data_IF_040993017910
#
_entry.id   IF_040993017910
#
_cell.length_a   1.000
_cell.length_b   1.000
_cell.length_c   1.000
_cell.angle_alpha   90.00
_cell.angle_beta   90.00
_cell.angle_gamma   90.00
#
_symmetry.space_group_name_H-M   'P 1'
#
loop_
_entity.id
_entity.type
_entity.pdbx_description
1 polymer ?
#
# COMPACT_ATOMS: atom_id res chain seq x y z
N UNK A 1 -22.68 -61.99 35.18
CA UNK A 1 -22.77 -60.91 35.10
C UNK A 1 -21.33 -60.30 34.00
N UNK A 2 -21.36 -60.41 32.24
CA UNK A 2 -20.04 -60.97 31.99
C UNK A 2 -20.42 -59.75 30.18
N UNK A 3 -21.74 -59.58 29.89
CA UNK A 3 -22.22 -59.05 28.60
C UNK A 3 -22.15 -57.81 28.35
N UNK A 4 -22.14 -56.66 29.58
CA UNK A 4 -23.16 -55.34 29.66
C UNK A 4 -21.45 -54.67 29.74
N UNK A 5 -20.23 -55.00 29.75
CA UNK A 5 -19.02 -53.77 29.68
C UNK A 5 -18.38 -53.85 28.38
N UNK A 6 -18.61 -54.50 27.36
CA UNK A 6 -18.01 -54.57 26.15
C UNK A 6 -18.61 -53.46 24.97
N UNK A 7 -19.87 -52.72 25.24
CA UNK A 7 -20.56 -52.14 24.82
C UNK A 7 -20.10 -50.58 24.36
N UNK A 8 -19.37 -50.39 25.67
CA UNK A 8 -19.21 -48.43 25.86
C UNK A 8 -17.41 -48.80 25.18
N UNK A 9 -16.68 -49.37 24.66
CA UNK A 9 -16.02 -49.57 24.28
C UNK A 9 -15.59 -48.76 22.66
N UNK A 10 -16.69 -49.59 21.98
CA UNK A 10 -16.91 -49.05 20.28
C UNK A 10 -17.58 -48.04 20.35
N UNK A 11 -18.21 -47.40 21.21
CA UNK A 11 -18.44 -46.10 20.18
C UNK A 11 -17.56 -44.51 21.11
N UNK A 12 -16.65 -44.74 21.45
CA UNK A 12 -15.28 -43.64 21.90
C UNK A 12 -14.13 -43.55 20.85
N UNK A 13 -14.19 -44.90 19.76
CA UNK A 13 -13.37 -44.80 18.53
C UNK A 13 -14.03 -44.21 17.58
N UNK A 14 -15.11 -43.72 17.26
CA UNK A 14 -15.79 -43.50 16.15
C UNK A 14 -15.83 -41.90 16.19
N UNK A 15 -14.85 -41.51 16.82
CA UNK A 15 -15.36 -39.32 17.02
C UNK A 15 -13.69 -39.07 16.68
N UNK A 16 -12.82 -39.92 16.29
CA UNK A 16 -11.71 -39.53 15.66
C UNK A 16 -11.82 -38.47 14.43
N UNK A 17 -11.89 -37.58 14.24
CA UNK A 17 -11.48 -36.63 13.75
C UNK A 17 -11.77 -36.29 11.76
N UNK A 18 -12.70 -36.30 11.34
CA UNK A 18 -13.09 -35.32 10.31
C UNK A 18 -12.56 -33.92 10.28
N UNK A 19 -11.25 -33.88 10.99
CA UNK A 19 -11.00 -32.27 10.89
C UNK A 19 -10.65 -32.40 9.08
N UNK A 20 -11.59 -31.41 8.25
CA UNK A 20 -11.55 -31.63 6.79
C UNK A 20 -10.37 -30.22 7.17
N UNK A 21 -9.03 -29.96 6.30
CA UNK A 21 -8.23 -29.22 6.32
C UNK A 21 -8.89 -27.80 5.46
N UNK A 22 -9.85 -27.14 6.55
CA UNK A 22 -10.60 -25.93 6.06
C UNK A 22 -9.58 -24.88 5.87
N UNK A 23 -8.00 -25.47 5.90
CA UNK A 23 -6.89 -24.16 5.22
C UNK A 23 -6.26 -24.24 3.96
N UNK A 24 -7.31 -24.88 3.17
CA UNK A 24 -6.85 -24.75 1.92
C UNK A 24 -7.76 -23.56 0.86
N UNK A 25 -8.29 -23.43 1.25
CA UNK A 25 -8.90 -21.99 0.41
C UNK A 25 -8.74 -20.39 0.51
N UNK A 26 -8.21 -20.15 2.38
CA UNK A 26 -7.66 -19.09 2.23
C UNK A 26 -6.34 -18.78 1.82
N UNK A 27 -5.58 -19.46 1.21
CA UNK A 27 -3.94 -19.11 0.56
C UNK A 27 -4.45 -19.05 -0.89
N UNK A 28 -5.49 -19.38 -1.69
CA UNK A 28 -5.18 -19.20 -3.13
C UNK A 28 -4.84 -17.80 -3.90
N UNK A 29 -4.97 -16.99 -3.45
CA UNK A 29 -4.92 -15.31 -3.52
C UNK A 29 -3.63 -15.28 -3.18
N UNK A 30 -2.61 -15.71 -2.41
CA UNK A 30 -1.14 -15.02 -2.42
C UNK A 30 -0.29 -15.74 -3.48
N UNK A 31 -0.58 -15.22 -4.72
CA UNK A 31 0.07 -15.23 -5.82
C UNK A 31 1.49 -14.52 -6.04
N UNK A 32 2.88 -14.82 -5.41
CA UNK A 32 4.20 -14.41 -5.58
C UNK A 32 4.13 -13.05 -6.98
N UNK A 33 4.19 -12.38 -6.58
CA UNK A 33 4.11 -11.19 -8.09
C UNK A 33 5.97 -11.44 -8.76
N UNK A 34 5.53 -11.95 -9.29
CA UNK A 34 6.32 -12.92 -9.90
C UNK A 34 7.73 -11.81 -11.00
N UNK A 35 7.10 -10.36 -11.54
CA UNK A 35 7.99 -9.51 -11.69
C UNK A 35 7.32 -8.21 -11.14
N UNK A 36 8.09 -7.29 -10.58
CA UNK A 36 7.42 -6.04 -10.86
C UNK A 36 6.54 -5.18 -11.81
N UNK A 37 5.51 -5.29 -11.82
CA UNK A 37 4.54 -5.36 -12.72
C UNK A 37 4.77 -3.68 -13.71
N UNK A 38 4.29 -4.26 -15.03
CA UNK A 38 4.34 -3.35 -16.11
C UNK A 38 3.24 -2.72 -16.71
N UNK A 39 2.16 -3.34 -15.95
CA UNK A 39 1.07 -3.15 -16.24
C UNK A 39 -0.09 -2.68 -15.13
N UNK A 40 -0.34 -1.09 -15.17
CA UNK A 40 -0.45 -0.03 -14.89
C UNK A 40 0.67 0.80 -14.19
N UNK A 41 1.85 0.89 -14.94
CA UNK A 41 3.33 0.96 -15.11
C UNK A 41 3.61 2.21 -15.35
N UNK A 42 2.41 3.03 -15.20
CA UNK A 42 2.82 4.60 -15.23
C UNK A 42 3.10 4.80 -13.73
N UNK A 43 1.67 5.14 -12.99
CA UNK A 43 1.71 5.61 -11.51
C UNK A 43 2.43 4.95 -9.95
N UNK A 44 2.13 3.87 -9.98
CA UNK A 44 3.00 3.22 -9.20
C UNK A 44 4.35 2.99 -9.49
N UNK A 45 4.65 2.74 -10.27
CA UNK A 45 6.11 2.99 -10.76
C UNK A 45 6.83 4.12 -11.22
N UNK A 46 6.03 4.98 -11.19
CA UNK A 46 6.33 6.99 -10.86
C UNK A 46 6.78 7.07 -9.28
N UNK A 47 6.01 6.51 -8.24
CA UNK A 47 5.78 6.58 -7.34
C UNK A 47 6.40 5.30 -6.04
N UNK A 48 7.00 4.94 -7.22
CA UNK A 48 8.57 3.85 -6.31
C UNK A 48 9.60 4.74 -6.99
N UNK A 49 9.78 5.12 -8.23
CA UNK A 49 10.63 6.01 -8.72
C UNK A 49 11.13 7.23 -7.64
N UNK A 50 10.08 8.08 -7.99
CA UNK A 50 10.52 9.36 -6.94
C UNK A 50 10.75 8.82 -4.96
N UNK A 51 9.88 7.17 -4.83
CA UNK A 51 10.19 7.28 -3.15
C UNK A 51 10.92 5.92 -2.98
N UNK A 52 12.38 5.78 -4.39
CA UNK A 52 13.32 4.83 -3.79
C UNK A 52 13.83 4.68 -2.92
N UNK A 53 14.44 5.54 -1.71
CA UNK A 53 14.50 5.37 -0.26
C UNK A 53 13.29 4.67 0.39
N UNK A 54 12.16 4.38 -0.12
CA UNK A 54 10.95 4.02 0.77
C UNK A 54 11.50 2.66 0.54
N UNK A 55 11.60 2.30 -1.10
CA UNK A 55 11.18 1.15 -1.35
C UNK A 55 12.97 -0.12 -1.00
N UNK A 56 13.83 0.79 -0.77
CA UNK A 56 15.52 0.20 -0.91
C UNK A 56 15.25 -1.03 -0.10
N UNK A 57 16.52 -2.24 0.29
CA UNK A 57 16.74 -3.09 0.88
C UNK A 57 16.97 -3.16 1.91
N UNK A 58 16.76 -2.01 2.52
CA UNK A 58 16.65 -1.83 4.47
C UNK A 58 15.27 -1.43 4.54
N UNK A 59 14.30 -1.27 3.66
CA UNK A 59 12.37 -1.32 4.19
C UNK A 59 12.48 -2.46 4.29
N UNK A 60 11.59 -3.03 5.29
CA UNK A 60 10.79 -4.70 5.61
C UNK A 60 9.25 -4.14 5.28
N UNK A 61 9.14 -2.48 5.82
CA UNK A 61 7.59 -2.67 4.97
C UNK A 61 7.65 -1.26 4.64
N UNK A 62 6.64 -1.45 3.72
CA UNK A 62 6.50 0.18 2.71
C UNK A 62 5.01 -0.10 2.80
N UNK A 63 4.35 1.15 2.84
CA UNK A 63 2.88 1.92 2.68
C UNK A 63 3.14 3.37 1.24
N UNK A 64 2.09 2.90 0.95
CA UNK A 64 2.02 4.59 -0.11
C UNK A 64 0.60 5.19 0.34
N UNK A 65 0.34 6.69 0.52
CA UNK A 65 -0.75 6.94 0.86
C UNK A 65 -1.26 7.77 -0.07
N UNK A 66 -2.36 7.41 -0.80
CA UNK A 66 -2.46 8.31 -2.28
C UNK A 66 -3.76 8.97 -2.20
N UNK A 67 -3.68 10.14 -1.76
CA UNK A 67 -5.11 11.20 -1.40
C UNK A 67 -5.19 11.65 -3.37
N UNK A 68 -6.84 12.12 -3.24
CA UNK A 68 -7.09 12.75 -4.71
C UNK A 68 -6.58 14.40 -4.37
N UNK A 69 -6.53 15.09 -3.63
CA UNK A 69 -6.37 15.95 -3.48
C UNK A 69 -5.34 17.18 -2.72
N UNK A 70 -4.29 15.77 -2.06
CA UNK A 70 -2.89 16.43 -1.29
C UNK A 70 -1.92 15.60 -1.95
N UNK A 71 -0.75 15.89 -1.48
CA UNK A 71 0.39 15.10 -2.28
C UNK A 71 0.33 13.62 -1.34
N UNK A 72 1.03 12.82 -2.71
CA UNK A 72 1.39 11.47 -1.86
C UNK A 72 2.35 11.68 -0.74
N UNK A 73 1.92 10.32 0.32
CA UNK A 73 2.82 9.80 0.77
C UNK A 73 3.73 8.23 1.49
N UNK A 74 5.30 8.32 1.09
CA UNK A 74 5.57 6.91 1.13
C UNK A 74 5.80 7.03 2.81
N UNK A 75 5.20 5.86 3.51
CA UNK A 75 6.28 5.35 4.86
C UNK A 75 6.59 4.40 4.81
N UNK A 76 7.71 4.08 5.14
CA UNK A 76 8.44 2.99 5.23
C UNK A 76 8.69 2.91 6.45
N UNK A 77 9.04 1.69 7.27
CA UNK A 77 9.79 0.88 8.44
C UNK A 77 11.30 0.30 7.76
N UNK A 78 12.11 1.09 8.73
CA UNK A 78 13.59 0.53 8.28
C UNK A 78 13.95 -0.06 9.21
N UNK A 79 14.79 -1.15 9.07
CA UNK A 79 15.68 -1.56 10.38
C UNK A 79 16.92 -1.60 9.62
N UNK A 80 18.28 -1.35 10.89
CA UNK A 80 19.52 -1.39 10.71
C UNK A 80 20.42 -1.80 11.89
N UNK A 81 20.45 -3.05 12.06
CA UNK A 81 21.44 -3.27 13.22
C UNK A 81 20.70 -3.26 14.33
N UNK A 82 19.64 -4.05 14.43
CA UNK A 82 18.71 -4.20 15.55
C UNK A 82 17.52 -2.77 15.95
N UNK A 83 18.22 -1.52 15.18
CA UNK A 83 17.48 -0.23 15.11
C UNK A 83 16.64 -0.44 13.87
N UNK A 84 15.02 0.24 14.64
CA UNK A 84 14.20 0.38 13.78
C UNK A 84 13.69 2.24 13.62
N UNK A 85 13.23 2.61 12.65
CA UNK A 85 12.62 3.87 12.31
C UNK A 85 11.78 3.58 10.99
N UNK A 86 10.66 4.60 11.93
CA UNK A 86 9.40 5.01 10.50
C UNK A 86 9.68 5.97 9.97
N UNK A 87 10.10 5.96 8.56
CA UNK A 87 10.47 7.08 7.19
C UNK A 87 9.57 7.37 7.26
N UNK A 88 9.35 8.78 6.20
CA UNK A 88 7.98 9.36 5.94
C UNK A 88 8.69 10.13 4.62
N UNK A 89 8.11 9.70 2.98
CA UNK A 89 8.61 10.88 2.39
C UNK A 89 7.67 11.52 1.62
N UNK A 90 7.56 12.85 0.93
CA UNK A 90 6.20 13.33 0.87
C UNK A 90 6.97 14.69 -0.40
N UNK A 91 6.42 14.48 -1.60
CA UNK A 91 6.91 15.44 -2.70
C UNK A 91 6.39 17.07 -2.10
N UNK A 92 7.12 17.91 -2.84
CA UNK A 92 6.29 18.78 -2.31
C UNK A 92 4.95 19.37 -3.64
N UNK A 93 5.37 18.73 -4.56
CA UNK A 93 4.37 18.81 -5.88
C UNK A 93 3.77 17.48 -5.79
N UNK A 94 2.27 17.12 -6.45
CA UNK A 94 1.58 16.30 -6.74
C UNK A 94 2.58 15.45 -7.62
N UNK A 95 2.52 14.35 -7.81
CA UNK A 95 3.50 13.15 -8.67
C UNK A 95 1.98 13.31 -9.85
N UNK A 96 0.85 12.82 -9.41
CA UNK A 96 -0.05 12.66 -10.16
C UNK A 96 0.39 13.83 -11.32
N UNK A 97 0.80 15.04 -11.63
CA UNK A 97 0.82 15.97 -12.56
C UNK A 97 1.71 15.29 -13.64
N UNK A 98 2.39 14.48 -13.32
CA UNK A 98 3.38 13.94 -14.52
C UNK A 98 2.51 13.28 -15.43
N UNK A 99 1.72 12.15 -14.81
CA UNK A 99 0.27 11.80 -15.53
C UNK A 99 -0.48 12.40 -16.49
N UNK A 100 -1.25 13.15 -15.76
CA UNK A 100 -1.56 14.19 -16.14
C UNK A 100 -1.22 15.09 -17.32
N UNK A 101 -0.14 15.45 -17.39
CA UNK A 101 0.80 15.90 -18.18
C UNK A 101 0.82 14.63 -19.76
N UNK A 102 0.90 13.66 -19.50
CA UNK A 102 0.84 12.29 -20.26
C UNK A 102 -0.18 12.04 -20.89
N UNK A 103 -1.32 12.17 -20.06
CA UNK A 103 -2.53 12.33 -20.66
C UNK A 103 -3.10 13.40 -21.39
N UNK A 104 -2.76 14.49 -21.20
CA UNK A 104 -2.69 15.85 -22.45
C UNK A 104 -1.95 15.37 -23.63
N UNK A 105 -0.79 15.06 -23.01
CA UNK A 105 0.09 14.86 -24.53
C UNK A 105 -0.40 13.42 -25.47
N UNK A 106 -0.93 12.43 -24.85
CA UNK A 106 -1.69 11.32 -25.09
C UNK A 106 -3.79 11.60 -25.86
N UNK A 107 -3.93 12.62 -25.62
CA UNK A 107 -5.04 12.99 -25.91
C UNK A 107 -6.32 12.27 -25.18
N UNK A 108 -6.08 11.42 -24.18
CA UNK A 108 -6.67 10.99 -22.98
C UNK A 108 -7.41 11.73 -22.07
N UNK A 109 -7.15 13.19 -22.11
CA UNK A 109 -7.79 13.90 -21.41
C UNK A 109 -7.86 15.35 -22.68
N UNK A 110 -8.66 15.59 -22.89
CA UNK A 110 -9.07 17.28 -23.59
C UNK A 110 -10.07 18.07 -23.59
N UNK A 111 -10.05 19.36 -23.26
CA UNK A 111 -11.01 20.22 -23.42
C UNK A 111 -12.14 20.10 -24.10
N UNK A 112 -13.45 20.42 -23.49
CA UNK A 112 -14.77 20.15 -24.74
C UNK A 112 -14.85 21.79 -25.15
N UNK A 113 -14.75 22.62 -24.26
CA UNK A 113 -14.84 24.47 -24.21
C UNK A 113 -14.30 24.98 -25.63
N UNK A 114 -12.98 23.99 -26.29
CA UNK A 114 -11.97 24.61 -27.07
C UNK A 114 -12.96 24.31 -28.25
N UNK A 115 -12.32 24.67 -29.31
CA UNK A 115 -12.87 24.81 -30.57
C UNK A 115 -11.91 23.79 -31.20
N UNK A 116 -11.93 23.20 -32.71
CA UNK A 116 -11.12 21.91 -32.86
C UNK A 116 -9.61 22.58 -33.66
N UNK A 117 -9.98 23.80 -34.11
CA UNK A 117 -9.16 23.98 -34.68
C UNK A 117 -7.83 25.00 -33.69
N UNK A 118 -8.17 25.52 -32.40
CA UNK A 118 -7.30 25.69 -31.34
C UNK A 118 -7.12 24.31 -30.18
N UNK A 119 -7.89 23.20 -30.42
CA UNK A 119 -7.39 22.35 -29.55
C UNK A 119 -6.02 22.05 -29.25
N UNK A 120 -5.08 21.45 -30.33
CA UNK A 120 -3.89 21.32 -30.44
C UNK A 120 -2.70 22.48 -29.56
N UNK A 121 -2.91 23.67 -29.83
CA UNK A 121 -2.30 24.70 -29.31
C UNK A 121 -2.67 24.99 -27.80
N UNK A 122 -3.78 24.69 -27.12
CA UNK A 122 -4.35 24.89 -25.54
C UNK A 122 -3.94 23.09 -24.90
N UNK A 123 -3.78 22.62 -25.79
CA UNK A 123 -3.24 21.27 -25.42
C UNK A 123 -1.67 21.35 -24.68
N UNK A 124 -1.03 22.05 -26.05
CA UNK A 124 0.45 22.32 -25.89
C UNK A 124 0.55 22.92 -24.31
N UNK A 125 0.03 24.31 -24.64
CA UNK A 125 0.06 25.10 -23.69
C UNK A 125 -0.37 24.33 -22.57
N UNK A 126 -1.06 23.70 -21.54
CA UNK A 126 -1.70 22.97 -20.54
C UNK A 126 -0.59 21.81 -20.55
N UNK A 127 0.26 21.20 -20.77
CA UNK A 127 1.28 20.47 -20.46
C UNK A 127 2.61 21.05 -20.32
N UNK A 128 2.50 22.60 -21.33
CA UNK A 128 4.13 23.17 -20.49
C UNK A 128 3.33 23.78 -18.97
N UNK A 129 2.25 23.80 -18.66
CA UNK A 129 1.57 24.81 -17.56
C UNK A 129 1.49 23.35 -16.11
N UNK A 130 1.87 22.58 -16.41
CA UNK A 130 1.62 21.43 -15.76
C UNK A 130 3.07 21.09 -15.11
N UNK A 131 3.72 21.35 -16.56
CA UNK A 131 5.26 20.87 -16.30
C UNK A 131 6.52 21.43 -15.82
N UNK A 132 5.60 23.23 -15.73
CA UNK A 132 6.73 24.19 -15.16
C UNK A 132 7.08 23.81 -14.14
N UNK A 133 6.82 23.70 -12.92
CA UNK A 133 7.32 23.32 -11.45
C UNK A 133 7.83 21.60 -11.51
N UNK A 134 8.08 21.17 -12.70
CA UNK A 134 7.99 19.87 -12.12
C UNK A 134 9.68 19.99 -12.76
N UNK A 135 10.77 18.71 -12.15
CA UNK A 135 12.03 18.22 -12.90
C UNK A 135 11.55 17.17 -13.74
N UNK A 136 12.63 17.30 -14.27
CA UNK A 136 12.25 16.25 -15.94
C UNK A 136 12.34 15.07 -15.57
N UNK A 137 12.76 14.33 -14.82
CA UNK A 137 12.91 13.32 -14.08
C UNK A 137 12.19 13.45 -12.74
N UNK A 138 11.32 12.26 -12.46
CA UNK A 138 10.29 12.04 -11.21
C UNK A 138 11.45 12.06 -9.98
N UNK A 139 12.58 11.00 -10.54
CA UNK A 139 13.37 10.76 -9.03
C UNK A 139 14.34 12.51 -8.45
N UNK A 140 14.19 13.44 -9.21
CA UNK A 140 14.42 14.92 -9.20
C UNK A 140 13.55 15.87 -8.32
N UNK A 141 12.13 14.84 -8.22
CA UNK A 141 11.43 15.82 -7.18
C UNK A 141 11.61 16.03 -6.17
N UNK A 142 11.62 17.03 -5.43
CA UNK A 142 12.25 17.39 -4.17
C UNK A 142 11.31 16.69 -3.20
N UNK A 143 11.64 16.12 -2.04
CA UNK A 143 11.28 15.38 -0.79
C UNK A 143 11.22 16.12 0.30
N UNK A 144 9.79 16.15 0.81
CA UNK A 144 9.78 16.23 2.63
C UNK A 144 10.55 15.06 2.94
N UNK A 145 11.17 14.97 3.76
CA UNK A 145 11.36 13.75 4.56
C UNK A 145 11.22 14.34 6.17
N UNK A 146 10.54 12.59 6.70
CA UNK A 146 10.44 12.46 8.37
C UNK A 146 11.14 10.94 8.42
N UNK A 147 12.37 11.01 9.79
CA UNK A 147 12.87 9.98 10.29
C UNK A 147 12.76 9.69 11.88
N UNK A 148 11.86 8.93 12.44
CA UNK A 148 11.73 8.68 13.61
C UNK A 148 12.02 7.31 13.91
N UNK A 149 12.78 7.07 15.23
CA UNK A 149 13.17 5.62 16.10
C UNK A 149 11.64 5.34 16.54
N UNK A 150 11.20 4.32 16.72
CA UNK A 150 10.74 3.25 17.39
C UNK A 150 11.01 1.81 18.34
N UNK A 151 10.55 1.72 19.39
CA UNK A 151 10.94 0.30 19.63
C UNK A 151 10.84 -0.47 19.25
N UNK A 152 11.53 -1.86 19.92
CA UNK A 152 11.65 -3.48 19.12
C UNK A 152 10.38 -3.75 18.69
N UNK A 153 9.99 -3.38 20.22
CA UNK A 153 8.28 -4.08 20.56
C UNK A 153 7.05 -3.52 19.56
N UNK A 154 7.42 -2.50 19.17
CA UNK A 154 5.95 -1.26 18.44
C UNK A 154 6.51 -2.35 16.79
N UNK A 155 7.77 -2.19 16.55
CA UNK A 155 8.45 -2.79 15.11
C UNK A 155 7.75 -4.36 15.04
N UNK A 156 8.31 -5.02 15.70
CA UNK A 156 7.51 -6.41 15.62
C UNK A 156 5.88 -6.11 15.44
N UNK A 157 5.27 -5.38 15.94
CA UNK A 157 3.75 -5.65 16.28
C UNK A 157 3.42 -4.88 14.49
N UNK A 158 4.38 -3.74 14.43
CA UNK A 158 3.85 -3.60 12.81
C UNK A 158 4.59 -4.47 11.96
N UNK A 159 5.19 -5.24 12.21
CA UNK A 159 5.39 -6.02 11.21
C UNK A 159 4.50 -7.08 10.98
N UNK A 160 4.37 -7.65 12.31
CA UNK A 160 2.47 -8.73 12.36
C UNK A 160 1.37 -8.27 11.77
N UNK A 161 1.26 -6.87 12.15
CA UNK A 161 0.20 -6.26 11.50
C UNK A 161 0.23 -5.87 9.74
N UNK A 162 0.90 -6.15 9.16
CA UNK A 162 1.36 -5.42 7.79
C UNK A 162 1.03 -7.24 7.34
N UNK A 163 2.16 -8.12 7.93
CA UNK A 163 1.39 -9.42 7.34
C UNK A 163 0.25 -9.68 7.39
N UNK A 164 -0.54 -9.78 8.37
CA UNK A 164 -1.96 -10.21 8.95
C UNK A 164 -3.00 -9.38 7.90
N UNK A 165 -2.75 -8.30 7.51
CA UNK A 165 -3.38 -6.96 7.08
C UNK A 165 -3.10 -7.72 5.32
N UNK A 166 -2.24 -7.84 5.21
CA UNK A 166 -1.99 -8.22 3.45
C UNK A 166 -2.28 -9.23 3.17
N UNK A 167 -2.35 -10.52 4.25
CA UNK A 167 -3.41 -11.56 3.54
C UNK A 167 -4.07 -11.26 2.88
N UNK A 168 -5.15 -10.63 3.39
CA UNK A 168 -6.40 -10.42 2.56
C UNK A 168 -6.87 -9.18 1.41
N UNK A 169 -5.46 -8.91 1.41
CA UNK A 169 -5.69 -7.48 0.09
C UNK A 169 -5.19 -8.00 -0.83
N UNK A 170 -5.40 -8.26 -2.56
CA UNK A 170 -5.38 -7.46 -3.14
C UNK A 170 -4.84 -6.40 -3.96
N UNK A 171 -3.82 -6.47 -4.73
CA UNK A 171 -3.20 -5.72 -5.56
C UNK A 171 -4.55 -5.36 -6.61
N UNK A 172 -4.47 -3.73 -7.14
CA UNK A 172 -5.56 -3.55 -7.99
C UNK A 172 -4.79 -4.26 -9.47
N UNK A 173 -6.09 -5.01 -10.19
CA UNK A 173 -5.25 -5.58 -11.33
C UNK A 173 -5.73 -3.61 -12.74
N UNK A 174 -5.17 -4.48 -13.91
CA UNK A 174 -4.88 -3.47 -14.80
C UNK A 174 -6.33 -2.91 -15.31
N UNK A 175 -6.24 -1.56 -14.95
CA UNK A 175 -7.33 -0.91 -15.86
C UNK A 175 -8.21 -0.32 -14.29
N UNK A 176 -8.19 -1.13 -12.72
CA UNK A 176 -9.01 -0.58 -11.10
C UNK A 176 -8.72 0.42 -11.14
N UNK A 177 -7.56 1.12 -11.61
CA UNK A 177 -7.07 2.62 -10.77
C UNK A 177 -8.36 3.82 -11.53
N UNK A 178 -8.88 3.30 -12.48
CA UNK A 178 -9.95 4.15 -12.88
C UNK A 178 -10.52 4.55 -11.11
N UNK A 179 -10.59 4.15 -10.08
CA UNK A 179 -11.22 4.59 -8.86
C UNK A 179 -10.39 6.25 -8.12
N UNK A 180 -9.24 5.97 -9.11
CA UNK A 180 -8.07 7.29 -8.60
C UNK A 180 -8.89 8.80 -8.43
N UNK A 181 -9.99 8.80 -9.46
CA UNK A 181 -10.60 10.13 -10.10
C UNK A 181 -12.09 10.36 -8.75
N UNK A 182 -12.52 9.31 -8.58
CA UNK A 182 -13.16 9.32 -6.92
C UNK A 182 -12.56 10.30 -5.88
N UNK A 183 -13.51 11.13 -5.27
CA UNK A 183 -13.10 11.73 -3.97
C UNK A 183 -12.76 10.63 -3.05
N UNK A 184 -11.46 10.71 -2.73
CA UNK A 184 -10.45 9.34 -1.31
C UNK A 184 -9.66 9.37 -1.22
N UNK A 185 -9.13 8.04 -0.69
CA UNK A 185 -7.62 8.33 -0.43
C UNK A 185 -7.48 6.57 -0.85
N UNK A 186 -6.35 6.52 -2.20
CA UNK A 186 -5.93 4.91 -1.91
C UNK A 186 -4.57 4.78 -0.97
N UNK A 187 -4.40 3.55 -1.16
CA UNK A 187 -3.35 2.56 -0.49
C UNK A 187 -2.93 2.12 -1.13
N UNK A 188 -1.54 1.67 -1.27
CA UNK A 188 -0.55 0.77 -1.52
C UNK A 188 0.46 0.21 -0.85
N UNK A 189 0.11 -0.95 -0.41
CA UNK A 189 0.98 -1.68 0.88
C UNK A 189 2.17 -2.88 -0.14
N UNK A 190 3.26 -2.82 0.71
CA UNK A 190 3.90 -3.85 0.20
C UNK A 190 4.82 -4.03 1.53
N UNK A 191 5.54 -5.39 1.35
CA UNK A 191 6.13 -6.16 2.19
C UNK A 191 6.98 -7.05 2.18
N UNK A 192 8.06 -7.10 2.46
CA UNK A 192 9.16 -8.16 2.28
C UNK A 192 9.35 -9.26 3.14
N UNK A 193 9.51 -10.69 3.13
CA UNK A 193 9.61 -11.76 4.31
C UNK A 193 10.45 -12.76 3.48
N UNK A 194 10.88 -14.06 3.87
CA UNK A 194 11.34 -14.50 3.79
C UNK A 194 10.85 -15.80 2.80
N UNK A 195 9.54 -15.71 2.27
CA UNK A 195 8.68 -16.23 1.38
C UNK A 195 8.76 -15.50 -0.07
N UNK A 196 8.98 -14.10 0.25
CA UNK A 196 8.70 -13.30 -0.74
C UNK A 196 8.96 -12.18 -0.29
N UNK A 197 7.99 -11.37 -1.58
CA UNK A 197 7.92 -9.57 -1.62
C UNK A 197 5.87 -9.63 -1.63
N UNK A 198 5.29 -9.21 -0.97
CA UNK A 198 3.54 -9.58 -0.59
C UNK A 198 3.37 -8.17 -1.63
N UNK A 199 2.45 -7.26 -1.73
CA UNK A 199 1.85 -6.23 -1.90
C UNK A 199 0.06 -6.50 -2.39
N UNK A 200 -0.18 -5.05 -1.74
CA UNK A 200 -1.81 -4.98 -1.75
C UNK A 200 -2.13 -3.44 -1.79
N UNK A 201 -3.64 -3.53 -2.47
CA UNK A 201 -3.85 -2.21 -2.61
C UNK A 201 -5.66 -2.09 -2.00
N UNK A 202 -5.70 -0.82 -1.93
CA UNK A 202 -7.09 -0.28 -1.04
C UNK A 202 -7.49 0.83 -1.48
N UNK A 203 -9.17 1.23 -2.03
CA UNK A 203 -9.72 2.14 -2.12
C UNK A 203 -10.23 2.22 -1.25
N UNK A 204 -10.20 3.95 -0.49
CA UNK A 204 -11.52 4.27 0.50
C UNK A 204 -12.03 3.35 1.74
N UNK A 205 -11.15 2.30 2.02
CA UNK A 205 -11.89 1.56 3.47
C UNK A 205 -12.44 2.29 4.19
N UNK A 206 -13.70 1.91 4.48
CA UNK A 206 -14.47 1.89 5.50
C UNK A 206 -14.43 0.94 6.34
N UNK A 207 -14.14 -0.30 6.42
CA UNK A 207 -14.56 -1.06 7.67
C UNK A 207 -13.42 -2.19 7.78
N UNK A 208 -13.59 -2.79 8.44
CA UNK A 208 -12.67 -4.29 8.47
C UNK A 208 -10.87 -4.24 8.77
N UNK A 209 -10.42 -4.86 8.45
CA UNK A 209 -8.94 -5.42 8.17
C UNK A 209 -8.32 -4.13 7.47
N UNK A 210 -8.60 -3.82 6.39
CA UNK A 210 -8.30 -3.05 5.50
C UNK A 210 -8.59 -1.19 5.52
N UNK A 211 -9.48 -0.72 6.67
CA UNK A 211 -9.42 0.40 7.07
C UNK A 211 -8.73 0.35 8.48
N UNK A 212 -8.48 -0.62 9.11
CA UNK A 212 -7.54 -0.40 10.14
C UNK A 212 -5.75 -0.60 9.88
N UNK A 213 -5.72 -1.37 8.56
CA UNK A 213 -4.12 -1.09 8.25
C UNK A 213 -3.69 0.71 7.52
N UNK A 214 -5.20 0.86 6.64
CA UNK A 214 -5.09 2.50 6.01
C UNK A 214 -4.89 3.32 7.52
N UNK A 215 -5.65 3.37 8.63
CA UNK A 215 -5.16 3.65 9.69
C UNK A 215 -4.46 3.71 10.41
N UNK A 216 -3.78 2.39 10.34
CA UNK A 216 -1.96 2.23 10.93
C UNK A 216 -1.04 2.78 10.00
N UNK A 217 -1.72 2.88 8.81
CA UNK A 217 -0.02 3.90 8.15
C UNK A 217 -0.43 5.30 8.04
N UNK A 218 -1.67 5.50 8.53
CA UNK A 218 -2.08 6.82 8.42
C UNK A 218 -1.32 7.71 9.90
N UNK A 219 -1.37 6.34 10.75
CA UNK A 219 -1.02 6.54 12.39
C UNK A 219 0.57 6.89 12.56
N UNK A 220 1.04 6.26 11.63
CA UNK A 220 2.80 5.95 11.62
C UNK A 220 3.27 7.72 10.63
N UNK A 221 2.14 7.66 9.40
CA UNK A 221 2.91 8.75 9.28
C UNK A 221 2.82 10.29 10.14
N UNK A 222 1.52 10.09 10.70
CA UNK A 222 1.58 11.71 11.60
C UNK A 222 2.71 11.20 13.26
N UNK A 223 2.65 10.00 13.42
CA UNK A 223 4.30 10.03 14.43
C UNK A 223 5.59 10.52 14.20
N UNK A 224 5.51 9.90 13.00
CA UNK A 224 6.82 10.62 11.84
C UNK A 224 6.81 12.42 12.32
N UNK A 225 6.10 12.97 11.73
CA UNK A 225 5.74 14.05 11.53
C UNK A 225 5.28 15.14 12.92
N UNK A 226 5.82 14.23 14.05
CA UNK A 226 5.21 14.61 15.26
C UNK A 226 3.57 14.99 15.79
N UNK A 227 2.89 14.71 14.98
CA UNK A 227 1.53 15.01 15.41
C UNK A 227 0.68 13.85 16.02
N UNK A 228 1.85 12.76 16.02
CA UNK A 228 0.93 11.52 16.76
C UNK A 228 2.00 10.73 17.89
N UNK A 229 1.70 10.05 18.63
CA UNK A 229 2.87 8.87 19.67
C UNK A 229 2.78 7.59 19.36
N UNK A 230 3.96 7.25 19.77
CA UNK A 230 4.39 5.87 19.27
C UNK A 230 3.23 4.52 20.04
N UNK A 231 2.63 5.22 21.31
CA UNK A 231 2.09 3.99 21.48
C UNK A 231 0.53 4.38 20.75
N UNK A 232 0.38 4.93 19.98
CA UNK A 232 -1.03 5.26 19.26
C UNK A 232 -0.72 4.37 18.22
N UNK A 233 0.65 3.71 17.73
CA UNK A 233 0.64 3.44 16.39
C UNK A 233 0.76 1.78 17.02
N UNK A 234 1.65 1.82 18.06
CA UNK A 234 1.63 0.26 18.57
C UNK A 234 0.35 -0.24 18.97
N UNK A 235 -0.78 0.80 19.58
CA UNK A 235 -1.89 0.35 19.74
C UNK A 235 -2.93 -0.35 18.82
N UNK A 236 -3.19 1.04 17.32
CA UNK A 236 -3.42 0.24 16.13
C UNK A 236 -2.78 -0.88 15.73
N UNK A 237 -1.34 -1.02 15.66
CA UNK A 237 -0.79 -2.37 15.18
C UNK A 237 -1.08 -3.70 15.83
N UNK A 238 -1.61 -3.31 17.10
CA UNK A 238 -2.31 -4.83 17.84
C UNK A 238 -4.19 -4.59 17.72
N UNK A 239 -4.38 -3.91 16.28
CA UNK A 239 -5.47 -4.20 16.77
C UNK A 239 -5.65 -4.67 14.97
N UNK A 240 -5.23 -4.64 13.99
CA UNK A 240 -5.12 -4.86 12.64
C UNK A 240 -5.65 -6.75 12.60
#
# INVERSE_FOLDING_TARGET
MTALRAFLAALAAMLATFTIPAAGLAQEHLEPIAEPDKGLGGYSALLRTAFDDAYADSAILNGTIIPSFTVEKSVALHERRGRYRIEVLAPQEHLWRYILAGMYGNGSVRRVDIPPDEAEKARQQEIREIMRGLPRDPRDVPLRRCSRRISGETAQLLMRAWQSGLVDIRPFEKGEITAIIMDGTSYEFWAADAEGSKRGSIYAPTYGKSDRLAKLLRSMAEFCERRGKESTVAQLASAV
#
